data_IF_382661128606
#
_entry.id   IF_382661128606
#
_cell.length_a   1.000
_cell.length_b   1.000
_cell.length_c   1.000
_cell.angle_alpha   90.00
_cell.angle_beta   90.00
_cell.angle_gamma   90.00
#
_symmetry.space_group_name_H-M   'P 1'
#
loop_
_entity.id
_entity.type
_entity.pdbx_description
1 polymer ?
#
# COMPACT_ATOMS: atom_id res chain seq x y z
N UNK A 1 -2.00 7.22 17.79
CA UNK A 1 -2.82 6.41 16.94
C UNK A 1 -3.17 7.38 15.92
N UNK A 2 -3.13 6.98 14.89
CA UNK A 2 -3.57 7.59 13.47
C UNK A 2 -5.10 7.04 12.93
N UNK A 3 -5.76 7.73 12.15
CA UNK A 3 -6.92 7.42 11.53
C UNK A 3 -6.36 7.30 10.04
N UNK A 4 -7.09 6.36 9.24
CA UNK A 4 -6.65 6.35 7.72
C UNK A 4 -8.08 7.18 7.02
N UNK A 5 -8.47 7.35 7.83
CA UNK A 5 -9.99 7.85 7.43
C UNK A 5 -10.58 8.80 8.08
N UNK A 6 -9.76 10.10 8.27
CA UNK A 6 -10.13 11.22 9.66
C UNK A 6 -11.47 12.10 9.71
N UNK A 7 -12.13 12.06 8.21
CA UNK A 7 -13.30 12.69 8.47
C UNK A 7 -14.34 11.99 8.47
N UNK A 8 -14.42 10.61 9.02
CA UNK A 8 -15.40 9.49 9.25
C UNK A 8 -15.85 9.75 11.10
N UNK A 9 -14.63 10.78 11.49
CA UNK A 9 -14.99 11.10 12.61
C UNK A 9 -15.84 11.66 13.25
N UNK A 10 -15.91 13.17 11.68
CA UNK A 10 -17.39 14.00 12.14
C UNK A 10 -18.68 12.98 12.14
N UNK A 11 -18.88 11.93 11.78
CA UNK A 11 -20.12 11.01 11.96
C UNK A 11 -20.53 11.09 13.33
N UNK A 12 -19.29 11.16 14.59
CA UNK A 12 -19.57 10.77 15.63
C UNK A 12 -20.92 12.25 16.15
N UNK A 13 -20.71 13.61 16.14
CA UNK A 13 -22.03 14.30 15.98
C UNK A 13 -23.27 13.02 15.98
N UNK A 14 -23.13 11.66 15.03
CA UNK A 14 -24.49 10.79 14.82
C UNK A 14 -24.90 10.58 16.10
N UNK A 15 -24.08 10.39 17.18
CA UNK A 15 -24.41 10.17 18.45
C UNK A 15 -25.24 11.29 19.29
N UNK A 16 -25.10 11.84 19.09
CA UNK A 16 -26.63 13.18 19.54
C UNK A 16 -27.75 12.51 19.46
N UNK A 17 -28.04 11.78 18.18
CA UNK A 17 -29.33 11.40 18.21
C UNK A 17 -30.04 10.55 18.93
N UNK A 18 -29.37 9.45 19.50
CA UNK A 18 -29.80 8.59 20.56
C UNK A 18 -29.85 9.66 22.07
N UNK A 19 -29.09 10.54 21.90
CA UNK A 19 -29.54 11.24 23.65
C UNK A 19 -30.24 11.74 23.06
N UNK A 20 -30.80 12.54 22.53
CA UNK A 20 -31.61 13.93 22.05
C UNK A 20 -33.21 12.60 22.07
N UNK A 21 -33.41 11.56 20.97
CA UNK A 21 -34.66 10.57 21.58
C UNK A 21 -34.81 10.22 22.71
N UNK A 22 -33.55 10.11 23.62
CA UNK A 22 -34.06 9.78 25.06
C UNK A 22 -34.01 10.67 25.92
N UNK A 23 -33.44 12.04 25.79
CA UNK A 23 -33.82 12.92 26.68
C UNK A 23 -35.62 13.82 26.37
N UNK A 24 -35.51 13.60 25.01
CA UNK A 24 -37.12 13.85 24.66
C UNK A 24 -37.85 12.61 24.59
N UNK A 25 -38.53 12.43 26.05
CA UNK A 25 -39.31 11.52 26.34
C UNK A 25 -40.71 11.31 25.53
N UNK A 26 -41.02 11.37 24.04
CA UNK A 26 -42.04 11.60 23.47
C UNK A 26 -43.40 9.91 23.97
N UNK A 27 -43.59 10.01 25.22
CA UNK A 27 -44.37 9.12 25.81
C UNK A 27 -45.69 10.12 26.21
N UNK A 28 -47.03 10.07 25.49
CA UNK A 28 -47.96 9.94 25.60
C UNK A 28 -48.77 9.27 27.22
N UNK A 29 -48.74 9.73 27.99
CA UNK A 29 -49.33 9.54 28.95
C UNK A 29 -51.41 9.34 29.17
N UNK A 30 -51.57 7.82 29.08
CA UNK A 30 -52.91 7.51 28.79
C UNK A 30 -53.34 7.96 30.75
N UNK A 31 -53.96 8.88 30.75
CA UNK A 31 -54.84 9.04 32.29
C UNK A 31 -55.67 7.98 32.24
N UNK A 32 -55.46 7.00 33.11
CA UNK A 32 -56.69 5.93 33.43
C UNK A 32 -56.77 6.35 35.13
N UNK A 33 -57.74 6.85 35.08
CA UNK A 33 -58.51 7.08 36.73
C UNK A 33 -58.68 5.66 37.59
N UNK A 34 -57.91 4.92 38.65
CA UNK A 34 -58.40 3.94 39.35
C UNK A 34 -58.88 4.13 41.06
N UNK A 35 -59.59 3.75 41.32
CA UNK A 35 -60.51 4.05 42.41
C UNK A 35 -59.80 3.55 43.94
N UNK A 36 -58.54 2.67 43.49
CA UNK A 36 -58.18 2.49 44.55
C UNK A 36 -56.61 2.44 44.54
N UNK A 37 -55.90 3.13 45.30
CA UNK A 37 -54.69 3.56 45.11
C UNK A 37 -53.09 2.92 46.02
N UNK A 38 -53.76 2.24 47.70
CA UNK A 38 -53.12 1.96 48.03
C UNK A 38 -52.49 1.04 48.09
N UNK A 39 -52.45 -0.10 47.06
CA UNK A 39 -51.76 -1.51 47.18
C UNK A 39 -50.73 -1.14 46.02
N UNK A 40 -51.27 -0.15 44.71
CA UNK A 40 -50.56 0.05 43.67
C UNK A 40 -49.12 0.79 43.73
N UNK A 41 -49.51 1.68 44.98
CA UNK A 41 -48.62 2.67 45.45
C UNK A 41 -46.83 1.82 45.88
N UNK A 42 -47.20 0.79 46.72
CA UNK A 42 -46.10 -0.09 47.42
C UNK A 42 -45.01 -0.94 45.96
N UNK A 43 -45.72 -1.53 44.57
CA UNK A 43 -45.47 -1.90 43.52
C UNK A 43 -44.66 -1.18 42.70
N UNK A 44 -45.31 0.05 42.46
CA UNK A 44 -44.54 1.34 41.55
C UNK A 44 -42.88 1.43 42.71
N UNK A 45 -43.03 1.40 43.35
CA UNK A 45 -41.56 1.86 43.71
C UNK A 45 -40.54 1.15 43.29
N UNK A 46 -40.90 0.07 43.33
CA UNK A 46 -39.32 -1.03 43.29
C UNK A 46 -39.34 -1.35 41.84
N UNK A 47 -40.97 -1.09 41.12
CA UNK A 47 -40.38 -1.19 39.33
C UNK A 47 -39.89 0.07 38.99
N UNK A 48 -39.88 0.96 39.12
CA UNK A 48 -39.38 2.77 38.45
C UNK A 48 -37.51 2.19 38.65
N UNK A 49 -37.51 1.75 39.36
CA UNK A 49 -35.65 2.16 39.59
C UNK A 49 -35.08 0.82 38.37
N UNK A 50 -35.81 -0.24 38.51
CA UNK A 50 -35.32 -1.18 37.79
C UNK A 50 -35.83 -0.82 36.10
N UNK A 51 -36.80 -0.12 35.78
CA UNK A 51 -36.90 0.23 34.52
C UNK A 51 -36.06 1.45 34.16
N UNK A 52 -35.95 2.18 35.00
CA UNK A 52 -34.90 3.32 34.83
C UNK A 52 -33.52 2.91 34.39
N UNK A 53 -32.96 1.71 35.14
CA UNK A 53 -31.63 1.31 34.97
C UNK A 53 -31.71 0.45 33.42
N UNK A 54 -32.74 -0.14 33.83
CA UNK A 54 -32.93 -0.80 31.70
C UNK A 54 -33.00 0.22 30.71
N UNK A 55 -33.23 1.70 30.70
CA UNK A 55 -33.28 2.50 30.13
C UNK A 55 -32.23 3.17 29.79
N UNK A 56 -31.03 2.88 30.68
CA UNK A 56 -30.14 3.74 30.44
C UNK A 56 -28.97 3.11 29.99
N UNK A 57 -29.42 1.33 30.17
CA UNK A 57 -28.55 0.02 30.07
C UNK A 57 -28.92 0.41 28.66
N UNK A 58 -29.93 0.34 27.73
CA UNK A 58 -30.71 0.54 26.06
C UNK A 58 -29.84 1.62 25.63
N UNK A 59 -30.00 2.87 26.46
CA UNK A 59 -29.10 4.10 25.77
C UNK A 59 -27.32 3.56 25.79
N UNK A 60 -27.23 3.74 26.50
CA UNK A 60 -25.42 2.84 26.79
C UNK A 60 -25.33 2.54 24.90
N UNK A 61 -26.23 1.22 25.28
CA UNK A 61 -26.17 -0.27 24.28
C UNK A 61 -25.80 1.03 22.52
N UNK A 62 -26.61 1.20 22.46
CA UNK A 62 -27.05 1.51 21.31
C UNK A 62 -25.95 2.93 21.20
N UNK A 63 -25.47 3.83 22.05
CA UNK A 63 -24.59 4.72 21.60
C UNK A 63 -23.16 3.83 21.62
N UNK A 64 -22.15 2.88 22.13
CA UNK A 64 -21.22 1.91 21.93
C UNK A 64 -21.29 1.42 20.98
N UNK A 65 -22.87 0.71 20.13
CA UNK A 65 -22.82 0.55 19.18
C UNK A 65 -22.86 1.31 17.11
N UNK A 66 -22.74 2.80 17.78
CA UNK A 66 -22.74 3.28 17.22
C UNK A 66 -21.10 4.17 16.86
N UNK A 67 -20.79 3.89 17.97
CA UNK A 67 -19.16 4.81 18.19
C UNK A 67 -18.45 3.50 17.76
N UNK A 68 -18.58 2.22 18.29
CA UNK A 68 -17.32 0.75 17.68
C UNK A 68 -17.79 0.83 15.42
N UNK A 69 -19.10 1.36 15.30
CA UNK A 69 -19.46 1.23 13.84
C UNK A 69 -18.70 2.64 13.27
N UNK A 70 -18.74 3.83 13.88
CA UNK A 70 -17.53 4.86 13.45
C UNK A 70 -16.09 4.53 13.15
N UNK A 71 -15.95 4.19 14.51
CA UNK A 71 -14.58 3.61 14.53
C UNK A 71 -14.21 2.40 13.92
N UNK A 72 -14.77 1.78 13.72
CA UNK A 72 -14.74 0.80 12.35
C UNK A 72 -14.69 1.26 11.23
N UNK A 73 -15.25 2.38 10.54
CA UNK A 73 -14.88 2.74 9.24
C UNK A 73 -13.72 4.03 8.98
N UNK A 74 -13.54 4.76 10.55
CA UNK A 74 -12.17 5.17 10.81
C UNK A 74 -11.14 4.61 10.59
N UNK A 75 -11.14 3.01 10.86
CA UNK A 75 -9.73 2.28 10.76
C UNK A 75 -8.38 2.85 11.30
N UNK A 76 -8.73 3.14 12.73
CA UNK A 76 -7.57 3.17 13.59
C UNK A 76 -6.38 2.32 13.41
N UNK A 77 -5.19 3.30 13.34
CA UNK A 77 -3.93 2.13 13.22
C UNK A 77 -3.31 2.81 14.25
N UNK A 78 -2.18 2.07 14.88
CA UNK A 78 -0.94 2.23 15.46
C UNK A 78 0.18 2.21 14.31
N UNK A 79 0.65 3.56 14.15
CA UNK A 79 2.20 3.42 13.28
C UNK A 79 3.12 2.70 14.25
N UNK A 80 3.46 1.68 13.69
CA UNK A 80 4.36 1.22 14.03
C UNK A 80 5.91 1.89 14.08
N UNK A 81 6.11 3.17 15.16
CA UNK A 81 7.26 2.83 15.48
C UNK A 81 8.33 2.15 15.33
N UNK A 82 9.52 1.77 14.18
CA UNK A 82 10.21 0.64 14.28
C UNK A 82 11.49 1.41 15.50
N UNK A 83 10.93 1.47 16.81
CA UNK A 83 11.80 1.49 17.82
C UNK A 83 12.38 0.06 18.20
N UNK A 84 12.79 -0.62 17.38
CA UNK A 84 13.46 -1.57 18.21
C UNK A 84 15.29 -0.76 18.22
N UNK A 85 15.14 -1.09 19.62
CA UNK A 85 16.84 -0.65 20.13
C UNK A 85 17.90 -1.35 19.36
N UNK A 86 18.46 -0.77 18.07
CA UNK A 86 19.17 -1.82 17.89
C UNK A 86 19.43 -1.34 16.26
N UNK A 87 20.51 -2.08 15.61
CA UNK A 87 21.08 -1.39 14.06
C UNK A 87 19.63 -1.90 12.79
N UNK A 88 19.03 -0.82 12.61
CA UNK A 88 18.25 -1.16 11.43
C UNK A 88 18.39 -1.20 10.04
N UNK A 89 18.54 -1.92 9.40
CA UNK A 89 18.25 -2.02 7.82
C UNK A 89 17.56 -1.75 7.21
N UNK A 90 17.25 -0.48 6.40
CA UNK A 90 16.30 -0.16 5.28
C UNK A 90 16.94 -0.64 3.92
N UNK A 91 16.12 -1.46 3.27
CA UNK A 91 16.76 -1.72 1.90
C UNK A 91 15.66 -1.18 1.33
N UNK A 92 16.51 -0.40 -0.06
CA UNK A 92 15.27 0.26 -1.20
C UNK A 92 15.78 -0.17 -2.26
N UNK A 93 15.08 -0.90 -3.28
CA UNK A 93 15.22 -1.06 -4.68
C UNK A 93 14.34 -0.32 -5.29
N UNK A 94 14.68 -0.01 -6.42
CA UNK A 94 14.47 0.90 -7.53
C UNK A 94 14.54 0.43 -8.65
N UNK A 95 13.43 -0.02 -9.16
CA UNK A 95 13.52 -0.24 -11.01
C UNK A 95 13.99 0.56 -11.62
N UNK A 96 14.85 0.17 -12.46
CA UNK A 96 15.53 1.13 -13.15
C UNK A 96 15.45 0.60 -14.68
N UNK A 97 14.93 -0.48 -15.15
CA UNK A 97 14.30 -0.54 -16.51
C UNK A 97 13.90 -0.09 -17.70
N UNK A 98 13.85 0.09 -18.61
CA UNK A 98 13.01 0.85 -19.76
C UNK A 98 11.33 0.73 -19.49
N UNK A 99 11.07 0.04 -19.22
CA UNK A 99 9.11 0.61 -18.89
C UNK A 99 9.36 1.54 -17.41
N UNK A 100 10.33 1.99 -16.84
CA UNK A 100 10.00 3.09 -16.23
C UNK A 100 10.34 4.83 -16.64
N UNK A 101 10.56 4.21 -17.86
CA UNK A 101 10.61 5.72 -18.69
C UNK A 101 9.32 6.33 -19.41
N UNK A 102 7.93 5.29 -19.46
CA UNK A 102 6.97 5.45 -19.34
C UNK A 102 6.51 6.63 -18.54
N UNK A 103 5.30 8.07 -18.88
CA UNK A 103 5.11 8.75 -18.32
C UNK A 103 3.74 8.72 -17.55
N UNK A 104 3.42 9.07 -16.28
CA UNK A 104 2.74 8.93 -15.09
C UNK A 104 2.46 10.13 -14.54
N UNK A 105 1.65 10.09 -13.77
CA UNK A 105 0.53 11.21 -13.68
C UNK A 105 1.38 12.35 -13.23
N UNK A 106 3.01 12.26 -12.13
CA UNK A 106 3.56 13.60 -12.17
C UNK A 106 4.96 13.35 -12.56
N UNK A 107 5.20 13.11 -14.53
CA UNK A 107 6.09 12.52 -15.27
C UNK A 107 6.33 11.52 -15.15
N UNK A 108 7.99 11.21 -15.62
CA UNK A 108 8.27 9.51 -15.41
C UNK A 108 8.26 9.00 -14.48
N UNK A 109 7.98 7.57 -14.74
CA UNK A 109 7.72 6.34 -13.78
C UNK A 109 9.12 6.41 -12.85
N UNK A 110 10.31 6.44 -13.48
CA UNK A 110 11.26 6.48 -12.71
C UNK A 110 11.93 7.88 -11.94
N UNK A 111 11.57 9.00 -12.18
CA UNK A 111 11.50 10.22 -11.32
C UNK A 111 10.87 10.13 -10.14
N UNK A 112 9.76 9.37 -10.51
CA UNK A 112 8.17 9.34 -9.57
C UNK A 112 8.57 8.25 -8.45
N UNK A 113 9.75 7.09 -9.15
CA UNK A 113 9.85 6.22 -8.03
C UNK A 113 11.54 6.85 -7.41
N UNK A 114 12.71 7.69 -7.81
CA UNK A 114 13.42 8.34 -7.16
C UNK A 114 13.01 9.29 -6.04
N UNK A 115 11.37 9.81 -6.10
CA UNK A 115 11.06 10.62 -5.50
C UNK A 115 10.66 10.24 -4.31
N UNK A 116 9.65 8.89 -4.54
CA UNK A 116 9.34 8.11 -3.91
C UNK A 116 10.13 7.61 -2.74
N UNK A 117 11.24 6.95 -2.89
CA UNK A 117 12.25 6.45 -2.34
C UNK A 117 12.96 7.79 -1.65
N UNK A 118 13.10 9.13 -2.01
CA UNK A 118 13.38 10.10 -1.12
C UNK A 118 12.81 10.44 -0.33
N UNK A 119 11.54 10.70 -0.39
CA UNK A 119 10.64 10.64 0.57
C UNK A 119 10.40 9.22 2.01
N UNK A 120 10.52 8.42 1.33
CA UNK A 120 10.53 7.37 2.57
C UNK A 120 12.05 7.61 3.26
N UNK A 121 13.57 7.95 2.60
CA UNK A 121 14.38 8.19 3.14
C UNK A 121 14.42 9.18 4.07
N UNK A 122 13.77 10.46 4.08
CA UNK A 122 14.10 11.52 4.76
C UNK A 122 12.97 11.21 5.85
N UNK A 123 11.98 10.36 5.88
CA UNK A 123 10.98 9.77 7.00
C UNK A 123 10.98 8.92 7.78
N UNK A 124 13.09 8.36 7.53
CA UNK A 124 13.80 7.27 8.44
C UNK A 124 14.33 8.04 9.38
N UNK A 125 14.67 6.97 10.65
CA UNK A 125 15.60 7.43 11.90
C UNK A 125 17.32 8.36 10.99
N UNK A 126 17.69 9.12 11.74
CA UNK A 126 19.04 9.38 11.69
C UNK A 126 19.72 8.23 11.06
N UNK A 127 19.80 7.00 12.45
CA UNK A 127 20.65 6.06 12.49
C UNK A 127 20.72 4.95 12.07
N UNK A 128 19.47 4.80 10.71
CA UNK A 128 18.78 4.02 9.80
C UNK A 128 20.49 3.55 9.26
N UNK A 129 20.88 2.63 8.68
CA UNK A 129 21.57 1.74 7.64
C UNK A 129 20.44 1.69 6.09
N UNK A 130 20.99 2.59 5.37
CA UNK A 130 20.30 2.46 4.02
C UNK A 130 21.22 1.55 3.14
N UNK A 131 20.46 0.49 2.42
CA UNK A 131 20.68 -0.41 1.15
C UNK A 131 20.07 0.21 0.01
N UNK A 132 20.83 0.84 -1.10
CA UNK A 132 20.41 1.27 -2.30
C UNK A 132 20.83 0.11 -3.51
N UNK A 133 19.22 -0.53 -3.76
CA UNK A 133 19.20 -1.60 -4.87
C UNK A 133 18.54 -1.07 -6.34
N UNK A 134 19.29 -1.48 -7.37
CA UNK A 134 18.40 -1.58 -9.05
C UNK A 134 18.86 -2.57 -9.71
N UNK A 135 17.95 -3.08 -10.81
CA UNK A 135 19.00 -4.00 -11.76
C UNK A 135 20.10 -4.49 -12.34
N UNK A 136 21.06 -3.42 -12.02
CA UNK A 136 22.53 -3.72 -12.67
C UNK A 136 22.90 -3.78 -11.14
N UNK A 137 22.68 -4.13 -9.63
CA UNK A 137 23.28 -4.78 -8.81
C UNK A 137 24.13 -4.12 -8.52
N UNK A 138 24.61 -2.95 -9.12
CA UNK A 138 25.95 -1.64 -8.70
C UNK A 138 26.62 -2.04 -7.61
N UNK A 139 27.85 -1.90 -7.68
CA UNK A 139 28.56 -2.31 -6.48
C UNK A 139 28.56 -1.34 -5.13
N UNK A 140 27.89 -0.67 -5.01
CA UNK A 140 27.08 0.12 -3.84
C UNK A 140 26.15 -0.61 -3.23
N UNK A 141 25.40 -1.16 -3.90
CA UNK A 141 24.23 -1.75 -3.53
C UNK A 141 24.44 -2.86 -2.26
N UNK A 142 25.86 -3.17 -2.60
CA UNK A 142 26.55 -4.19 -1.17
C UNK A 142 27.09 -3.26 -0.51
N UNK A 143 26.62 -2.31 0.11
CA UNK A 143 27.07 -1.20 0.96
C UNK A 143 26.12 -1.14 1.79
N UNK A 144 26.16 -0.70 3.12
CA UNK A 144 25.14 0.40 4.01
C UNK A 144 25.67 1.97 3.57
N UNK A 145 24.58 3.03 3.46
CA UNK A 145 24.72 3.89 2.87
C UNK A 145 24.00 5.09 4.17
N UNK A 146 24.19 6.22 4.71
CA UNK A 146 23.36 7.23 5.50
C UNK A 146 22.57 7.67 4.59
N UNK A 147 21.80 8.61 5.23
CA UNK A 147 20.74 9.05 4.41
C UNK A 147 21.02 10.26 3.05
N UNK A 148 22.21 10.73 3.38
CA UNK A 148 22.54 12.14 2.36
C UNK A 148 23.13 11.38 1.52
N UNK A 149 24.00 10.47 1.74
CA UNK A 149 24.47 9.31 0.62
C UNK A 149 23.71 8.72 -0.15
N UNK A 150 23.01 7.69 0.52
CA UNK A 150 21.71 7.19 -0.47
C UNK A 150 20.88 7.90 -1.45
N UNK A 151 20.38 9.51 -0.93
CA UNK A 151 19.57 10.67 -1.75
C UNK A 151 21.34 11.20 -2.92
N UNK A 152 22.22 10.92 -2.42
CA UNK A 152 23.10 10.80 -3.88
C UNK A 152 23.08 10.28 -4.70
N UNK A 153 23.23 8.92 -4.06
CA UNK A 153 23.05 7.53 -5.20
C UNK A 153 21.49 7.74 -6.18
N UNK A 154 20.59 8.17 -5.55
CA UNK A 154 19.16 8.00 -6.26
C UNK A 154 19.54 9.54 -7.36
N UNK A 155 20.00 10.35 -7.04
CA UNK A 155 20.35 11.37 -7.95
C UNK A 155 21.18 10.86 -9.40
N UNK A 156 22.07 10.24 -9.25
CA UNK A 156 23.44 9.43 -10.06
C UNK A 156 22.29 8.70 -10.27
N UNK A 157 21.44 7.72 -10.34
CA UNK A 157 20.74 6.64 -10.73
C UNK A 157 20.52 6.97 -11.95
N UNK A 158 20.20 6.24 -13.29
CA UNK A 158 19.89 6.07 -14.67
C UNK A 158 19.40 4.82 -15.25
N UNK A 159 18.40 4.95 -15.83
CA UNK A 159 17.95 3.76 -16.61
C UNK A 159 19.01 2.90 -17.18
N UNK A 160 18.69 1.10 -16.93
CA UNK A 160 19.15 0.36 -17.26
C UNK A 160 18.79 -0.67 -18.38
N UNK A 161 19.34 -1.21 -19.19
CA UNK A 161 19.07 -2.13 -20.32
C UNK A 161 19.05 -3.39 -19.29
N UNK A 162 19.61 -3.77 -18.06
CA UNK A 162 19.36 -4.89 -17.91
C UNK A 162 18.04 -5.30 -17.51
N UNK A 163 17.97 -7.02 -17.74
CA UNK A 163 16.61 -7.53 -17.38
C UNK A 163 16.64 -7.18 -15.55
N UNK A 164 15.34 -7.10 -15.36
CA UNK A 164 15.02 -7.45 -14.18
C UNK A 164 14.95 -8.62 -13.59
N UNK A 165 15.75 -9.20 -12.19
CA UNK A 165 15.63 -10.41 -11.84
C UNK A 165 15.40 -10.20 -10.32
N UNK A 166 14.23 -10.30 -9.85
CA UNK A 166 13.77 -9.97 -8.93
C UNK A 166 13.87 -10.56 -7.75
N UNK A 167 14.45 -12.06 -7.91
CA UNK A 167 14.75 -12.98 -7.27
C UNK A 167 16.19 -12.60 -6.85
N UNK A 168 16.89 -12.25 -7.50
CA UNK A 168 18.29 -12.07 -7.46
C UNK A 168 18.55 -10.70 -6.36
N UNK A 169 17.53 -9.69 -6.24
CA UNK A 169 17.51 -8.80 -5.67
C UNK A 169 16.72 -9.11 -4.26
N UNK A 170 16.02 -9.38 -4.02
CA UNK A 170 15.31 -10.23 -2.76
C UNK A 170 16.61 -11.58 -2.13
N UNK A 171 17.25 -11.69 -2.78
CA UNK A 171 18.48 -12.92 -2.40
C UNK A 171 19.79 -11.69 -1.73
N UNK A 172 20.19 -10.92 -2.59
CA UNK A 172 21.08 -9.97 -2.02
C UNK A 172 20.76 -8.68 -1.22
N UNK A 173 19.15 -8.69 -0.88
CA UNK A 173 18.84 -7.94 0.43
C UNK A 173 18.97 -9.08 1.47
N UNK A 174 18.53 -10.35 1.35
CA UNK A 174 18.54 -11.48 2.59
C UNK A 174 19.80 -11.66 3.34
N UNK A 175 21.16 -11.66 2.09
CA UNK A 175 22.43 -11.74 2.61
C UNK A 175 22.67 -11.36 3.76
N UNK A 176 22.70 -9.61 2.83
CA UNK A 176 22.95 -8.67 3.66
C UNK A 176 22.57 -8.85 4.72
N UNK A 177 21.13 -8.59 5.24
CA UNK A 177 20.24 -8.46 6.83
C UNK A 177 21.43 -9.93 7.70
N UNK A 178 21.31 -11.05 6.90
CA UNK A 178 21.89 -12.55 7.52
C UNK A 178 23.42 -12.09 8.12
N UNK A 179 24.23 -11.06 7.26
CA UNK A 179 25.78 -11.00 7.84
C UNK A 179 25.89 -10.43 8.81
N UNK A 180 24.80 -9.41 9.22
CA UNK A 180 25.72 -8.57 9.77
C UNK A 180 24.92 -8.20 11.01
N UNK A 181 23.99 -8.62 11.47
CA UNK A 181 23.22 -9.09 12.80
C UNK A 181 22.13 -7.74 13.14
N UNK A 182 21.82 -7.33 12.37
CA UNK A 182 20.72 -6.55 12.31
C UNK A 182 19.21 -6.80 13.10
N UNK A 183 18.70 -5.75 13.85
CA UNK A 183 17.85 -6.05 14.96
C UNK A 183 16.44 -5.84 14.13
N UNK A 184 16.27 -5.44 12.78
CA UNK A 184 15.02 -5.48 11.69
C UNK A 184 15.17 -5.09 10.84
N UNK A 185 14.70 -5.58 9.63
CA UNK A 185 14.84 -4.90 8.03
C UNK A 185 13.73 -4.67 8.02
N UNK A 186 13.77 -3.60 6.95
CA UNK A 186 12.31 -2.87 6.13
C UNK A 186 13.27 -2.84 4.57
N UNK A 187 12.12 -3.50 3.52
CA UNK A 187 12.44 -3.75 2.16
C UNK A 187 11.58 -2.85 1.68
N UNK A 188 11.71 -1.51 0.71
CA UNK A 188 10.65 -1.25 -0.12
C UNK A 188 11.22 -1.24 -1.32
N UNK A 189 10.20 -1.91 -2.06
CA UNK A 189 10.29 -2.13 -3.55
C UNK A 189 9.44 -1.39 -4.46
N UNK A 190 9.78 -0.72 -5.48
CA UNK A 190 9.13 1.09 -6.37
C UNK A 190 9.39 -0.08 -7.38
N UNK A 191 8.84 -0.56 -8.02
CA UNK A 191 8.47 -0.69 -9.48
C UNK A 191 6.98 -0.42 -10.05
N UNK A 192 6.77 -0.98 -11.54
CA UNK A 192 5.49 -0.86 -12.35
C UNK A 192 5.12 -2.09 -12.17
N UNK A 193 5.75 -3.08 -11.41
CA UNK A 193 5.72 -4.75 -11.69
C UNK A 193 5.27 -5.24 -12.72
N UNK A 194 5.47 -5.06 -13.94
CA UNK A 194 5.59 -5.71 -15.37
C UNK A 194 5.76 -7.02 -14.81
N UNK A 195 4.48 -7.88 -15.07
CA UNK A 195 4.91 -9.37 -15.23
C UNK A 195 5.82 -9.88 -16.71
N UNK A 196 7.19 -9.97 -16.22
CA UNK A 196 7.96 -10.54 -17.64
C UNK A 196 7.75 -12.28 -17.71
N UNK A 197 7.91 -12.84 -16.21
CA UNK A 197 7.90 -14.40 -16.23
C UNK A 197 7.37 -14.62 -15.06
N UNK A 198 6.50 -16.07 -14.83
CA UNK A 198 6.04 -16.67 -13.38
C UNK A 198 7.73 -16.95 -13.17
N UNK A 199 8.10 -16.10 -12.20
CA UNK A 199 9.51 -15.98 -11.22
C UNK A 199 8.55 -17.03 -9.72
N UNK A 200 9.20 -17.91 -9.74
CA UNK A 200 9.24 -18.62 -8.41
C UNK A 200 9.66 -17.87 -7.56
N UNK A 201 9.00 -17.35 -6.56
CA UNK A 201 8.90 -16.38 -5.51
C UNK A 201 9.53 -17.69 -4.79
N UNK A 202 10.28 -18.18 -4.63
CA UNK A 202 10.36 -19.65 -3.86
C UNK A 202 11.64 -19.42 -2.72
N UNK A 203 11.64 -18.91 -1.61
CA UNK A 203 12.25 -18.66 -0.09
C UNK A 203 12.49 -16.97 0.42
N UNK A 204 11.26 -16.15 0.16
CA UNK A 204 11.52 -15.28 1.05
C UNK A 204 11.65 -15.68 2.26
N UNK A 205 13.00 -15.22 3.49
CA UNK A 205 12.95 -15.53 4.36
C UNK A 205 11.78 -14.52 5.37
N UNK A 206 11.36 -15.47 6.44
CA UNK A 206 9.62 -14.92 7.15
C UNK A 206 10.01 -13.68 7.86
N UNK A 207 11.49 -13.33 8.01
CA UNK A 207 11.90 -12.23 9.01
C UNK A 207 12.29 -11.05 8.10
N UNK A 208 11.58 -10.83 7.02
CA UNK A 208 11.61 -9.89 5.54
C UNK A 208 10.15 -9.24 5.71
N UNK A 209 10.25 -7.91 6.18
CA UNK A 209 9.20 -7.12 5.87
C UNK A 209 9.28 -6.29 4.15
N UNK A 210 8.58 -7.00 3.66
CA UNK A 210 8.44 -6.57 2.29
C UNK A 210 7.36 -5.87 2.03
N UNK A 211 7.88 -4.42 1.55
CA UNK A 211 6.65 -3.35 0.70
C UNK A 211 7.08 -2.96 -0.46
N UNK A 212 5.96 -3.32 -1.06
CA UNK A 212 5.56 -3.12 -2.98
C UNK A 212 4.72 -1.92 -3.17
N UNK A 213 5.81 -0.82 -3.56
CA UNK A 213 4.86 0.20 -4.14
C UNK A 213 5.07 0.25 -5.48
N UNK A 214 3.86 -0.14 -5.94
CA UNK A 214 3.60 -0.11 -7.74
C UNK A 214 3.20 1.14 -8.16
N UNK A 215 3.91 1.75 -8.75
CA UNK A 215 3.91 3.07 -9.65
C UNK A 215 3.37 2.66 -11.23
N UNK A 216 2.22 3.32 -11.21
CA UNK A 216 1.53 3.30 -12.78
C UNK A 216 1.79 4.28 -13.67
N UNK A 217 1.84 4.01 -15.02
CA UNK A 217 1.82 5.11 -16.07
C UNK A 217 0.24 5.70 -16.35
N UNK A 218 0.22 6.35 -16.80
CA UNK A 218 -1.06 7.30 -16.70
C UNK A 218 -1.67 6.45 -17.83
N UNK A 219 -1.09 6.47 -19.12
CA UNK A 219 -1.80 5.52 -20.51
C UNK A 219 -0.80 4.37 -20.72
N UNK A 220 -0.82 2.92 -20.62
CA UNK A 220 -0.36 2.15 -21.47
C UNK A 220 -0.13 2.19 -22.46
N UNK A 221 1.02 2.54 -23.29
CA UNK A 221 1.05 2.00 -24.48
C UNK A 221 2.26 1.24 -24.74
N UNK A 222 2.19 0.09 -25.08
CA UNK A 222 2.60 -1.15 -24.92
C UNK A 222 2.98 -2.04 -26.90
N UNK A 223 4.17 -2.09 -27.20
CA UNK A 223 3.74 -2.11 -28.64
C UNK A 223 5.07 -3.78 -28.44
N UNK A 224 4.51 -4.88 -28.12
CA UNK A 224 6.08 -6.51 -28.51
C UNK A 224 5.57 -6.93 -30.02
N UNK A 225 6.94 -7.37 -29.95
CA UNK A 225 7.07 -8.43 -31.07
C UNK A 225 6.50 -10.32 -30.39
N UNK A 226 5.41 -10.00 -31.32
CA UNK A 226 5.27 -11.46 -30.98
C UNK A 226 5.51 -12.95 -31.13
N UNK A 227 6.02 -12.65 -32.89
CA UNK A 227 7.06 -13.69 -33.28
C UNK A 227 7.60 -13.21 -34.46
N UNK A 228 8.68 -13.69 -34.99
CA UNK A 228 9.11 -13.49 -36.41
C UNK A 228 9.64 -15.13 -36.89
N UNK A 229 9.40 -14.70 -38.24
CA UNK A 229 9.84 -15.80 -39.54
C UNK A 229 10.17 -15.18 -40.68
N UNK A 230 10.80 -16.66 -41.08
CA UNK A 230 11.15 -15.98 -42.62
C UNK A 230 10.21 -17.12 -43.04
N UNK A 231 9.63 -15.86 -44.24
CA UNK A 231 8.96 -17.38 -45.16
C UNK A 231 9.33 -17.90 -46.40
N UNK A 232 10.61 -18.14 -46.58
CA UNK A 232 11.14 -19.02 -47.62
C UNK A 232 12.05 -20.08 -46.27
N UNK A 233 12.15 -21.16 -46.13
CA UNK A 233 12.92 -22.21 -45.53
C UNK A 233 14.77 -21.93 -45.29
N UNK A 234 14.94 -21.14 -46.92
CA UNK A 234 16.09 -22.16 -47.72
C UNK A 234 16.33 -20.30 -48.08
N UNK A 235 17.46 -19.74 -47.15
CA UNK A 235 18.01 -18.55 -47.98
C UNK A 235 19.34 -18.94 -48.80
N UNK A 236 19.11 -18.30 -49.82
CA UNK A 236 19.99 -18.05 -50.74
C UNK A 236 20.85 -16.88 -50.98
N UNK A 237 22.40 -16.96 -50.64
CA UNK A 237 22.86 -15.89 -50.81
C UNK A 237 23.15 -15.15 -51.71
N UNK A 238 22.72 -13.72 -51.27
CA UNK A 238 22.80 -12.64 -52.28
C UNK A 238 21.45 -12.71 -53.00
N UNK A 239 20.15 -12.99 -52.35
CA UNK A 239 18.51 -13.02 -52.82
C UNK A 239 17.95 -12.21 -51.57
N UNK A 240 17.09 -11.60 -52.09
CA UNK A 240 16.42 -10.81 -50.86
C UNK A 240 15.53 -11.72 -50.04
N UNK A 241 15.87 -11.48 -48.63
CA UNK A 241 15.12 -12.42 -47.51
C UNK A 241 13.69 -11.70 -47.29
N UNK A 242 12.35 -12.31 -47.42
CA UNK A 242 11.13 -11.89 -46.15
C UNK A 242 11.58 -12.08 -45.08
N UNK A 243 11.90 -11.24 -44.62
CA UNK A 243 11.04 -11.11 -43.39
C UNK A 243 9.78 -10.83 -42.25
N UNK A 244 9.22 -12.29 -42.17
CA UNK A 244 7.53 -11.37 -41.51
C UNK A 244 7.85 -11.20 -39.99
N UNK A 245 7.38 -10.08 -39.65
CA UNK A 245 7.05 -9.99 -38.08
C UNK A 245 5.48 -9.90 -37.47
N UNK A 246 5.36 -10.35 -36.62
CA UNK A 246 3.67 -10.05 -35.94
C UNK A 246 3.53 -9.61 -34.80
N UNK A 247 3.49 -8.02 -34.95
CA UNK A 247 3.20 -7.11 -34.06
C UNK A 247 2.19 -6.98 -32.84
N UNK A 248 2.29 -7.03 -31.76
CA UNK A 248 1.19 -7.00 -31.00
C UNK A 248 0.92 -5.44 -29.83
N UNK A 249 0.17 -5.23 -30.31
CA UNK A 249 -0.20 -3.87 -29.42
C UNK A 249 -0.74 -4.30 -28.07
N UNK A 250 -0.54 -4.41 -27.12
CA UNK A 250 -1.13 -4.56 -25.56
C UNK A 250 -1.36 -3.47 -24.95
N UNK A 251 -1.12 -2.22 -25.27
CA UNK A 251 -2.11 -0.67 -24.79
C UNK A 251 -3.00 -0.65 -24.86
N UNK A 252 -4.09 0.12 -24.25
CA UNK A 252 -5.11 0.94 -24.08
C UNK A 252 -5.74 1.56 -25.50
N UNK A 253 -4.54 2.04 -26.08
CA UNK A 253 -4.98 2.79 -27.58
C UNK A 253 -4.99 2.18 -28.53
N UNK A 254 -5.34 2.65 -29.84
CA UNK A 254 -5.10 1.69 -31.14
C UNK A 254 -3.75 2.95 -31.34
N UNK A 255 -2.77 2.40 -31.96
CA UNK A 255 -1.51 2.89 -32.35
C UNK A 255 -1.77 3.02 -34.03
N UNK A 256 -1.49 3.99 -34.63
CA UNK A 256 -1.73 4.36 -36.25
C UNK A 256 -0.59 4.30 -36.80
N UNK A 257 1.26 4.12 -36.08
CA UNK A 257 1.85 4.32 -36.74
C UNK A 257 2.64 3.84 -35.56
N UNK A 258 4.00 2.90 -36.41
CA UNK A 258 4.85 2.48 -35.18
C UNK A 258 6.24 2.45 -36.41
N UNK A 259 7.59 2.90 -35.99
CA UNK A 259 8.59 2.05 -36.57
C UNK A 259 9.50 1.18 -35.67
N UNK A 260 9.77 -0.14 -36.31
CA UNK A 260 10.61 -0.73 -35.71
C UNK A 260 11.91 -0.53 -36.39
N UNK A 261 12.94 -0.22 -35.36
CA UNK A 261 13.96 0.01 -34.92
C UNK A 261 15.22 -1.54 -34.60
#
# INVERSE_FOLDING_TARGET
MNFQNPTFLWALLLLAIPLIIHLYNFRQYKKVVFSNLAMLKEIQTQSSKTRQIKKWLILASRMLALAALILAFALPFIPSKITQSGRQLVSIYIDNSESMRAEGENGQLFENAKNTAREIIQNLSPDAEIQILNNDLSPYSSHVHTSENAIKLLDDMTISYYPNDFSKIVQKISAKYSSEGYASQHTFAISDFQQRKKDEYSKIDSNLVLHLIKILPEKFQNISIDSVWLEEPVVKPQSPVKLSVKVVNNGDDAIESSTLV
#
